data_IF_463580387755
#
_entry.id   IF_463580387755
#
_cell.length_a   1.000
_cell.length_b   1.000
_cell.length_c   1.000
_cell.angle_alpha   90.00
_cell.angle_beta   90.00
_cell.angle_gamma   90.00
#
_symmetry.space_group_name_H-M   'P 1'
#
loop_
_entity.id
_entity.type
_entity.pdbx_description
1 polymer ?
#
# COMPACT_ATOMS: atom_id res chain seq x y z
N UNK A 1 -12.05 -3.26 32.71
CA UNK A 1 -11.91 -3.86 31.56
C UNK A 1 -11.15 -5.58 31.02
N UNK A 2 -11.87 -6.14 30.48
CA UNK A 2 -11.07 -7.33 30.30
C UNK A 2 -10.54 -6.82 28.87
N UNK A 3 -8.62 -7.53 28.97
CA UNK A 3 -8.09 -7.61 28.11
C UNK A 3 -7.61 -8.63 27.53
N UNK A 4 -7.85 -8.99 26.28
CA UNK A 4 -7.59 -9.92 24.97
C UNK A 4 -5.96 -9.85 24.86
N UNK A 5 -5.07 -10.83 24.79
CA UNK A 5 -4.33 -11.16 24.46
C UNK A 5 -3.87 -11.96 23.16
N UNK A 6 -2.97 -11.44 22.29
CA UNK A 6 -3.20 -12.31 21.02
C UNK A 6 -1.53 -12.28 20.69
N UNK A 7 -1.33 -13.49 20.42
CA UNK A 7 0.47 -14.02 20.31
C UNK A 7 0.07 -14.43 19.25
N UNK A 8 0.97 -13.93 18.38
CA UNK A 8 1.48 -13.95 17.01
C UNK A 8 2.81 -14.80 16.75
N UNK A 9 3.31 -14.98 17.78
CA UNK A 9 4.33 -16.19 17.65
C UNK A 9 4.85 -16.92 19.07
N UNK A 10 4.60 -18.21 18.87
CA UNK A 10 4.59 -18.96 20.48
C UNK A 10 4.23 -20.35 20.30
N UNK A 11 4.63 -21.30 21.52
CA UNK A 11 3.80 -22.66 21.65
C UNK A 11 2.77 -22.67 21.00
N UNK A 12 1.81 -21.82 21.11
CA UNK A 12 0.24 -21.76 20.42
C UNK A 12 0.12 -20.04 19.92
N UNK A 13 -0.30 -20.24 18.80
CA UNK A 13 -1.15 -18.70 18.44
C UNK A 13 -2.25 -18.31 18.54
N UNK A 14 -2.82 -17.71 18.68
CA UNK A 14 -4.28 -17.29 18.73
C UNK A 14 -4.42 -15.84 19.86
N UNK A 15 -5.82 -15.69 20.01
CA UNK A 15 -6.20 -14.99 21.06
C UNK A 15 -6.43 -15.75 22.84
N UNK A 16 -5.80 -15.12 23.32
CA UNK A 16 -6.03 -15.48 25.20
C UNK A 16 -6.88 -14.38 25.64
N UNK A 17 -7.75 -14.77 26.85
CA UNK A 17 -8.64 -14.16 27.74
C UNK A 17 -8.00 -13.96 28.76
N UNK A 18 -6.78 -14.02 29.06
CA UNK A 18 -6.35 -13.95 30.40
C UNK A 18 -4.90 -14.35 30.24
N UNK A 19 -3.80 -13.14 31.24
CA UNK A 19 -2.35 -13.55 30.90
C UNK A 19 -1.84 -14.91 31.32
N UNK A 20 -2.16 -15.32 32.22
CA UNK A 20 -1.72 -16.78 32.51
C UNK A 20 -1.71 -17.80 31.24
N UNK A 21 -2.73 -17.45 30.16
CA UNK A 21 -2.93 -18.60 28.86
C UNK A 21 -1.77 -18.10 28.21
N UNK A 22 -1.39 -16.60 27.85
CA UNK A 22 -0.66 -16.08 27.10
C UNK A 22 0.76 -16.19 27.70
N UNK A 23 0.89 -16.05 28.47
CA UNK A 23 2.31 -16.24 29.41
C UNK A 23 2.86 -17.76 29.31
N UNK A 24 1.93 -18.85 29.43
CA UNK A 24 2.28 -20.09 28.91
C UNK A 24 2.29 -20.82 27.26
N UNK A 25 2.12 -19.44 26.29
CA UNK A 25 2.55 -19.78 25.07
C UNK A 25 3.99 -18.96 24.83
N UNK A 26 4.01 -17.66 25.52
CA UNK A 26 5.58 -17.27 25.46
C UNK A 26 6.57 -16.99 26.15
N UNK A 27 6.65 -17.74 26.58
CA UNK A 27 7.52 -17.64 28.25
C UNK A 27 8.27 -18.92 27.82
N UNK A 28 9.84 -18.73 27.67
CA UNK A 28 10.86 -19.32 27.41
C UNK A 28 10.64 -19.77 25.99
N UNK A 29 9.82 -18.87 25.48
CA UNK A 29 10.16 -18.72 23.55
C UNK A 29 11.11 -17.93 22.71
N UNK A 30 11.73 -18.36 21.90
CA UNK A 30 12.55 -17.51 21.35
C UNK A 30 12.01 -16.78 20.59
N UNK A 31 11.93 -15.51 20.30
CA UNK A 31 11.58 -14.61 19.73
C UNK A 31 9.45 -14.93 19.35
N UNK A 32 9.01 -14.92 20.73
CA UNK A 32 7.81 -14.62 21.06
C UNK A 32 7.17 -13.20 20.24
N UNK A 33 6.51 -13.19 19.67
CA UNK A 33 5.48 -12.20 20.01
C UNK A 33 3.71 -11.90 20.46
N UNK A 34 4.27 -11.08 21.05
CA UNK A 34 2.55 -11.39 21.14
C UNK A 34 1.87 -9.25 22.08
N UNK A 35 0.76 -9.62 21.93
CA UNK A 35 0.42 -8.07 22.24
C UNK A 35 -0.97 -8.27 23.19
N UNK A 36 -1.00 -7.20 24.16
CA UNK A 36 -2.70 -7.00 24.66
C UNK A 36 -3.63 -5.83 24.08
N UNK A 37 -5.00 -6.11 23.97
CA UNK A 37 -6.18 -5.75 23.52
C UNK A 37 -6.93 -5.58 23.87
N UNK A 38 -7.59 -4.37 23.91
CA UNK A 38 -9.11 -3.62 24.96
C UNK A 38 -10.37 -4.17 23.60
N UNK A 39 -10.19 -4.17 22.44
CA UNK A 39 -10.94 -4.61 21.29
C UNK A 39 -10.64 -6.01 20.81
N UNK A 40 -11.33 -6.82 20.21
CA UNK A 40 -11.51 -7.94 20.02
C UNK A 40 -10.97 -8.11 19.05
N UNK A 41 -11.60 -7.01 17.66
CA UNK A 41 -11.55 -6.65 16.40
C UNK A 41 -10.06 -6.63 16.16
N UNK A 42 -9.46 -5.11 16.82
CA UNK A 42 -8.14 -5.14 16.65
C UNK A 42 -6.80 -6.29 17.10
N UNK A 43 -7.63 -7.30 18.13
CA UNK A 43 -6.51 -8.58 18.58
C UNK A 43 -6.54 -9.22 17.52
N UNK A 44 -7.67 -9.61 16.35
CA UNK A 44 -8.16 -10.49 15.43
C UNK A 44 -6.87 -9.85 14.20
N UNK A 45 -7.30 -8.64 14.33
CA UNK A 45 -6.43 -7.80 13.11
C UNK A 45 -4.78 -8.23 13.05
N UNK A 46 -4.41 -8.19 14.35
CA UNK A 46 -2.98 -8.72 14.73
C UNK A 46 -2.35 -9.63 14.72
N UNK A 47 -3.51 -10.55 14.86
CA UNK A 47 -2.98 -12.25 14.26
C UNK A 47 -3.46 -12.13 12.56
N UNK A 48 -4.27 -11.80 11.83
CA UNK A 48 -4.30 -11.57 10.89
C UNK A 48 -3.11 -11.27 9.95
N UNK A 49 -2.43 -10.11 10.49
CA UNK A 49 -0.96 -9.76 10.22
C UNK A 49 -0.44 -10.65 10.41
N UNK A 50 -0.23 -12.02 9.23
CA UNK A 50 1.07 -13.05 9.38
C UNK A 50 1.91 -12.06 8.79
N UNK A 51 3.11 -12.23 10.19
CA UNK A 51 4.68 -12.34 10.11
C UNK A 51 4.83 -12.62 8.80
N UNK A 52 5.33 -12.60 7.75
CA UNK A 52 6.72 -13.00 6.93
C UNK A 52 6.33 -13.99 5.90
N UNK A 53 5.59 -14.33 5.28
CA UNK A 53 5.46 -15.34 4.40
C UNK A 53 4.38 -14.41 2.95
N UNK A 54 4.99 -13.75 2.16
CA UNK A 54 5.09 -13.14 1.00
C UNK A 54 4.38 -14.92 0.15
N UNK A 55 3.92 -15.60 0.26
CA UNK A 55 3.16 -16.45 -0.44
C UNK A 55 1.73 -16.21 -1.23
N UNK A 56 2.20 -15.97 -2.84
CA UNK A 56 1.01 -15.23 -3.59
C UNK A 56 0.07 -15.92 -3.25
N UNK A 57 -1.10 -14.94 -3.08
CA UNK A 57 -2.54 -15.01 -3.28
C UNK A 57 -2.73 -14.60 -4.83
N UNK A 58 -2.32 -16.14 -6.08
CA UNK A 58 -3.41 -16.11 -7.04
C UNK A 58 -4.11 -17.24 -6.61
N UNK A 59 -5.53 -17.33 -6.26
CA UNK A 59 -6.34 -17.93 -6.35
C UNK A 59 -8.35 -17.60 -5.96
N UNK A 60 -8.37 -16.87 -7.26
CA UNK A 60 -9.82 -16.96 -7.70
C UNK A 60 -10.93 -16.99 -6.35
N UNK A 61 -11.52 -15.29 -5.91
CA UNK A 61 -12.70 -15.91 -6.02
C UNK A 61 -12.97 -13.90 -5.98
N UNK A 62 -13.20 -13.67 -7.64
CA UNK A 62 -13.76 -12.30 -7.44
C UNK A 62 -15.04 -11.51 -7.09
N UNK A 63 -14.25 -10.87 -5.96
CA UNK A 63 -15.02 -10.12 -4.95
C UNK A 63 -13.99 -8.99 -4.42
N UNK A 64 -13.32 -8.25 -4.97
CA UNK A 64 -12.67 -7.21 -4.52
C UNK A 64 -13.66 -6.32 -3.08
N UNK A 65 -13.83 -6.38 -2.04
CA UNK A 65 -14.89 -5.70 -1.04
C UNK A 65 -15.19 -4.78 -1.81
N UNK A 66 -16.52 -4.85 -1.82
CA UNK A 66 -17.61 -3.57 -2.27
C UNK A 66 -17.18 -2.51 -1.23
N UNK A 67 -16.93 -1.32 -2.22
CA UNK A 67 -16.62 -0.13 -1.23
C UNK A 67 -15.07 0.29 -1.16
N UNK A 68 -14.39 -1.17 -1.30
CA UNK A 68 -12.84 -0.76 -1.46
C UNK A 68 -12.70 -0.50 -3.08
N UNK A 69 -11.78 0.69 -3.05
CA UNK A 69 -11.01 1.10 -4.39
C UNK A 69 -9.61 0.61 -4.30
N UNK A 70 -9.19 -0.32 -5.40
CA UNK A 70 -7.68 -1.11 -5.24
C UNK A 70 -7.06 -0.18 -6.65
N UNK A 71 -5.98 0.05 -6.41
CA UNK A 71 -5.34 0.97 -7.63
C UNK A 71 -3.52 0.19 -7.53
N UNK A 72 -3.28 0.12 -8.70
CA UNK A 72 -1.96 -0.78 -8.70
C UNK A 72 -1.46 0.76 -9.61
N UNK A 73 0.11 0.76 -9.23
CA UNK A 73 0.90 2.13 -9.98
C UNK A 73 2.04 1.82 -10.27
N UNK A 74 2.57 2.71 -11.21
CA UNK A 74 3.88 2.45 -11.66
C UNK A 74 4.43 3.71 -12.05
N UNK A 75 6.11 3.66 -12.66
CA UNK A 75 6.21 4.65 -13.03
C UNK A 75 6.92 4.27 -13.92
N UNK A 76 7.52 4.81 -15.12
CA UNK A 76 8.80 5.23 -16.14
C UNK A 76 9.34 6.18 -16.37
N UNK A 77 10.47 5.82 -17.09
CA UNK A 77 11.40 7.05 -17.37
C UNK A 77 12.13 7.20 -18.57
N UNK A 78 11.78 8.52 -19.36
CA UNK A 78 12.57 8.36 -21.04
C UNK A 78 13.43 9.31 -20.61
N UNK A 79 14.99 8.68 -20.96
CA UNK A 79 16.07 9.49 -20.94
C UNK A 79 16.53 10.44 -21.78
N UNK A 80 15.73 10.52 -23.02
CA UNK A 80 15.88 11.24 -24.26
C UNK A 80 15.25 12.08 -23.65
N UNK A 81 14.02 12.16 -23.49
CA UNK A 81 13.18 13.71 -23.25
C UNK A 81 13.14 14.56 -21.89
N UNK A 82 13.82 13.25 -21.11
CA UNK A 82 14.05 13.64 -19.22
C UNK A 82 12.01 13.93 -18.69
N UNK A 83 11.53 12.99 -19.69
CA UNK A 83 10.12 13.13 -19.28
C UNK A 83 9.91 11.76 -18.14
N UNK A 84 8.75 11.64 -17.30
CA UNK A 84 8.25 10.59 -16.44
C UNK A 84 7.04 9.98 -16.76
N UNK A 85 7.00 8.99 -16.81
CA UNK A 85 5.55 8.07 -17.29
C UNK A 85 4.92 7.78 -15.94
N UNK A 86 3.43 8.04 -15.81
CA UNK A 86 2.64 7.20 -14.83
C UNK A 86 1.55 6.52 -15.22
N UNK A 87 1.48 5.49 -14.62
CA UNK A 87 0.74 4.16 -14.85
C UNK A 87 -0.19 3.92 -13.91
N UNK A 88 -1.52 4.02 -13.53
CA UNK A 88 -2.17 3.31 -12.80
C UNK A 88 -3.61 2.50 -13.10
N UNK A 89 -3.47 1.72 -12.56
CA UNK A 89 -4.89 0.58 -13.15
C UNK A 89 -5.98 0.43 -11.39
N UNK A 90 -6.84 1.03 -11.70
CA UNK A 90 -7.91 1.10 -10.55
C UNK A 90 -8.81 0.20 -11.19
N UNK A 91 -9.32 -0.33 -9.93
CA UNK A 91 -10.32 -1.51 -9.61
C UNK A 91 -11.27 -1.08 -8.90
N UNK A 92 -12.37 -0.91 -9.00
CA UNK A 92 -13.39 -0.31 -8.02
C UNK A 92 -14.93 -0.79 -8.53
N UNK A 93 -15.68 -1.10 -7.64
CA UNK A 93 -17.07 -2.47 -7.87
C UNK A 93 -17.64 -3.12 -9.27
N UNK A 94 -16.31 -3.90 -9.30
CA UNK A 94 -15.96 -4.50 -10.70
C UNK A 94 -15.87 -3.94 -12.13
N UNK A 95 -15.39 -2.50 -12.06
CA UNK A 95 -15.34 -1.57 -13.22
C UNK A 95 -13.66 -1.23 -12.88
N UNK A 96 -13.00 -1.37 -13.95
CA UNK A 96 -11.45 -1.10 -14.15
C UNK A 96 -11.21 0.03 -15.04
N UNK A 97 -9.85 1.22 -14.57
CA UNK A 97 -10.31 2.12 -14.71
C UNK A 97 -8.83 2.28 -15.18
N UNK A 98 -8.16 2.37 -16.32
CA UNK A 98 -6.94 2.89 -16.85
C UNK A 98 -6.58 4.53 -16.62
N UNK A 99 -5.69 4.88 -15.85
CA UNK A 99 -5.50 6.10 -15.43
C UNK A 99 -3.45 5.93 -16.58
N UNK A 100 -3.24 7.17 -17.22
CA UNK A 100 -1.89 7.30 -17.51
C UNK A 100 -1.81 8.85 -17.84
N UNK A 101 -0.56 9.22 -17.64
CA UNK A 101 -0.15 10.77 -17.37
C UNK A 101 1.34 10.75 -17.35
N UNK A 102 2.17 11.74 -18.12
CA UNK A 102 3.33 11.94 -17.80
C UNK A 102 3.49 13.40 -17.67
N UNK A 103 4.67 13.70 -17.09
CA UNK A 103 5.29 15.29 -16.59
C UNK A 103 6.57 15.09 -17.04
N UNK A 104 6.96 16.70 -16.93
CA UNK A 104 8.79 17.14 -17.35
C UNK A 104 9.06 17.76 -16.20
N UNK A 105 8.46 17.89 -15.06
CA UNK A 105 9.19 18.91 -14.01
C UNK A 105 10.83 18.27 -14.13
N UNK A 106 11.35 19.35 -13.56
CA UNK A 106 12.94 19.39 -13.86
C UNK A 106 13.30 19.03 -12.32
N UNK A 107 12.82 19.19 -11.67
CA UNK A 107 13.49 18.34 -9.88
C UNK A 107 12.62 17.19 -10.13
N UNK A 108 11.53 17.21 -10.46
CA UNK A 108 10.93 15.52 -10.28
C UNK A 108 11.82 14.55 -10.99
N UNK A 109 12.08 14.94 -12.37
CA UNK A 109 12.68 13.80 -13.54
C UNK A 109 14.14 13.08 -12.72
N UNK A 110 14.28 14.21 -11.86
CA UNK A 110 15.91 13.59 -11.22
C UNK A 110 15.24 12.07 -10.86
N UNK A 111 14.40 11.97 -10.21
CA UNK A 111 13.96 11.06 -9.48
C UNK A 111 13.42 9.93 -10.45
N UNK A 112 13.48 10.03 -11.83
CA UNK A 112 13.58 9.33 -12.54
C UNK A 112 12.20 8.22 -12.70
N UNK A 113 11.73 6.60 -13.17
CA UNK A 113 10.73 6.31 -12.80
C UNK A 113 10.06 6.42 -10.94
N UNK A 114 10.28 6.99 -10.11
CA UNK A 114 10.05 7.34 -9.37
C UNK A 114 9.04 8.27 -8.65
N UNK A 115 9.55 9.05 -9.74
CA UNK A 115 8.33 10.19 -10.15
C UNK A 115 7.26 9.86 -10.74
N UNK A 116 7.60 9.29 -11.73
CA UNK A 116 6.39 8.27 -12.28
C UNK A 116 5.46 7.81 -11.49
N UNK A 117 5.87 6.96 -10.64
CA UNK A 117 5.18 6.24 -9.25
C UNK A 117 4.59 6.98 -8.54
N UNK A 118 5.34 8.47 -8.06
CA UNK A 118 4.37 9.19 -6.82
C UNK A 118 3.20 10.38 -8.03
N UNK A 119 3.27 10.45 -9.56
CA UNK A 119 2.46 10.98 -10.13
C UNK A 119 0.96 9.50 -10.16
N UNK A 120 1.64 8.69 -10.40
CA UNK A 120 0.65 7.74 -10.39
C UNK A 120 -0.23 7.35 -9.23
N UNK A 121 0.30 7.65 -7.68
CA UNK A 121 -0.07 7.57 -6.34
C UNK A 121 -0.63 8.54 -6.56
N UNK A 122 -0.76 10.15 -6.57
CA UNK A 122 -1.70 11.34 -7.15
C UNK A 122 -2.79 11.10 -7.21
N UNK A 123 -2.52 10.40 -8.48
CA UNK A 123 -3.83 10.36 -9.82
C UNK A 123 -4.96 9.13 -9.24
N UNK A 124 -4.21 8.38 -8.21
CA UNK A 124 -5.28 7.22 -8.06
C UNK A 124 -6.04 7.82 -6.72
N UNK A 125 -5.40 8.74 -5.75
CA UNK A 125 -6.05 9.63 -4.60
C UNK A 125 -6.88 10.37 -5.29
N UNK A 126 -6.42 10.76 -5.98
CA UNK A 126 -7.14 12.25 -6.85
C UNK A 126 -8.64 11.74 -7.05
N UNK A 127 -8.79 10.37 -8.20
CA UNK A 127 -9.62 9.72 -8.50
C UNK A 127 -10.57 8.92 -7.39
N UNK A 128 -9.91 8.96 -6.31
CA UNK A 128 -10.50 8.22 -5.07
C UNK A 128 -11.41 8.84 -4.59
N UNK A 129 -10.63 10.04 -4.50
CA UNK A 129 -11.50 11.99 -3.47
C UNK A 129 -12.98 11.93 -4.85
N UNK A 130 -12.34 12.00 -5.76
CA UNK A 130 -13.66 11.81 -6.96
C UNK A 130 -14.97 11.32 -7.05
N UNK A 131 -14.74 10.44 -6.83
CA UNK A 131 -15.85 9.45 -6.26
C UNK A 131 -15.85 8.84 -4.80
N UNK A 132 -15.79 9.69 -4.50
CA UNK A 132 -16.00 10.06 -2.95
C UNK A 132 -16.01 8.59 -2.28
N UNK A 133 -14.90 8.06 -2.58
CA UNK A 133 -14.91 6.56 -2.05
C UNK A 133 -14.03 6.96 -0.28
N UNK A 134 -13.99 5.92 0.16
CA UNK A 134 -14.03 6.38 1.67
C UNK A 134 -12.54 5.42 1.75
N UNK A 135 -12.13 4.20 1.25
CA UNK A 135 -11.64 3.62 1.22
C UNK A 135 -10.47 3.10 0.37
N UNK A 136 -9.25 3.29 -0.29
CA UNK A 136 -8.45 3.21 -0.63
C UNK A 136 -6.89 2.36 -0.20
N UNK A 137 -6.55 0.94 -1.61
CA UNK A 137 -5.47 0.50 -1.28
C UNK A 137 -4.75 0.42 -2.58
N UNK A 138 -3.25 1.18 -2.01
CA UNK A 138 -2.50 1.64 -3.15
C UNK A 138 -1.45 0.14 -2.96
N UNK A 139 -1.38 0.14 -4.34
CA UNK A 139 -0.34 -0.89 -4.46
C UNK A 139 0.72 -0.84 -5.66
N UNK A 140 2.38 -0.57 -5.09
CA UNK A 140 3.40 -0.36 -5.12
C UNK A 140 4.43 -1.14 -5.06
N UNK A 141 5.45 -0.42 -6.18
CA UNK A 141 7.02 -1.66 -5.99
C UNK A 141 8.01 -0.91 -5.56
N UNK A 142 7.89 0.45 -5.06
CA UNK A 142 8.83 1.35 -4.34
C UNK A 142 8.21 1.66 -3.03
N UNK A 143 9.08 1.23 -1.28
CA UNK A 143 8.48 2.30 0.07
C UNK A 143 8.67 3.27 -0.08
N UNK A 144 9.14 3.87 -1.29
CA UNK A 144 9.34 5.60 -0.85
C UNK A 144 7.54 6.00 -0.62
N UNK A 145 6.55 5.96 -1.68
CA UNK A 145 5.62 6.17 -1.98
C UNK A 145 4.68 6.23 -0.60
N UNK A 146 4.85 4.58 -0.07
CA UNK A 146 3.87 4.66 1.31
C UNK A 146 5.09 5.27 2.56
N UNK A 147 6.36 5.41 2.90
CA UNK A 147 6.83 5.91 3.89
C UNK A 147 6.89 7.39 3.80
N UNK A 148 7.22 8.25 2.78
CA UNK A 148 6.79 9.63 2.13
C UNK A 148 5.09 10.00 2.78
N UNK A 149 4.22 9.22 2.28
CA UNK A 149 2.77 10.04 2.12
C UNK A 149 2.46 9.70 3.85
N UNK A 150 2.98 8.37 4.82
CA UNK A 150 2.72 8.15 6.12
C UNK A 150 3.66 9.37 6.96
N UNK A 151 4.64 9.60 6.18
CA UNK A 151 5.73 10.77 7.10
C UNK A 151 6.81 10.02 8.13
N UNK A 152 7.05 9.05 7.59
CA UNK A 152 8.37 7.78 8.72
C UNK A 152 9.00 7.98 7.75
N UNK A 153 9.19 8.55 6.62
CA UNK A 153 10.53 8.65 5.89
C UNK A 153 10.58 10.77 5.45
N UNK A 154 11.65 11.07 5.69
CA UNK A 154 12.20 12.55 5.61
C UNK A 154 11.90 12.94 4.18
N UNK A 155 11.78 14.10 3.86
CA UNK A 155 11.39 14.69 2.97
C UNK A 155 12.60 15.41 2.07
N UNK A 156 13.71 15.17 1.37
CA UNK A 156 14.70 16.47 1.21
C UNK A 156 14.64 16.77 -0.03
N UNK A 157 13.57 16.55 -1.14
CA UNK A 157 13.65 17.03 -2.31
C UNK A 157 12.07 17.77 -2.61
N UNK A 158 12.48 18.63 -3.30
CA UNK A 158 10.66 19.73 -3.48
C UNK A 158 9.75 18.85 -3.87
N UNK A 159 9.94 17.89 -5.23
CA UNK A 159 8.96 16.75 -5.40
C UNK A 159 8.48 16.12 -4.21
N UNK A 160 9.46 15.30 -3.38
CA UNK A 160 8.91 14.51 -2.37
C UNK A 160 8.52 15.74 -1.36
N UNK A 161 8.82 16.53 -0.93
CA UNK A 161 7.95 17.64 0.18
C UNK A 161 6.37 17.83 -0.15
N UNK A 162 6.89 17.95 -1.51
CA UNK A 162 5.02 18.48 -2.38
C UNK A 162 4.00 16.82 -2.14
N UNK A 163 4.49 15.88 -2.36
CA UNK A 163 3.86 14.95 -2.50
C UNK A 163 3.60 14.89 -0.95
N UNK A 164 4.36 14.68 0.20
CA UNK A 164 4.26 14.35 1.43
C UNK A 164 2.97 15.48 1.73
N UNK A 165 3.22 16.95 1.67
CA UNK A 165 1.91 17.67 1.77
C UNK A 165 0.52 17.62 0.83
N UNK A 166 0.50 16.94 0.14
CA UNK A 166 -0.51 16.35 -0.48
C UNK A 166 -1.18 14.67 -0.30
N UNK A 167 -0.88 14.08 0.11
CA UNK A 167 -1.04 12.98 1.02
C UNK A 167 -1.53 13.48 2.80
N UNK A 168 -1.06 14.25 3.17
CA UNK A 168 -1.72 14.71 3.97
C UNK A 168 -3.15 15.23 4.00
N UNK A 169 -3.26 15.78 3.16
CA UNK A 169 -4.71 16.49 2.51
C UNK A 169 -5.48 15.10 2.17
N UNK A 170 -5.13 13.93 1.10
CA UNK A 170 -5.60 12.92 1.19
C UNK A 170 -5.96 12.42 2.05
N UNK A 171 -4.87 11.66 3.41
CA UNK A 171 -5.62 10.88 4.27
C UNK A 171 -6.52 11.73 5.32
N UNK A 172 -7.31 12.86 5.52
CA UNK A 172 -7.93 13.42 5.68
C UNK A 172 -9.24 13.09 5.36
N UNK A 173 -9.28 12.71 4.34
CA UNK A 173 -10.50 12.61 3.06
C UNK A 173 -10.72 10.92 3.07
N UNK A 174 -9.41 10.40 2.73
CA UNK A 174 -9.50 8.47 2.78
C UNK A 174 -8.62 7.88 4.04
N UNK A 175 -9.18 6.89 3.98
CA UNK A 175 -8.42 5.61 4.81
C UNK A 175 -7.81 5.28 3.57
N UNK A 176 -6.51 5.27 3.50
CA UNK A 176 -5.43 4.55 2.72
C UNK A 176 -4.60 3.88 3.15
N UNK A 177 -4.80 2.44 2.31
CA UNK A 177 -4.05 1.19 2.56
C UNK A 177 -2.26 1.32 1.64
N UNK A 178 -1.01 1.19 1.77
CA UNK A 178 0.24 0.88 1.03
C UNK A 178 0.13 -0.97 0.85
N UNK A 179 0.31 -1.30 -0.04
CA UNK A 179 0.51 -3.15 -0.50
C UNK A 179 1.80 -3.07 -0.94
N UNK A 180 2.89 -3.22 -0.37
CA UNK A 180 3.86 -3.39 -1.40
C UNK A 180 4.09 -4.50 -1.89
N UNK A 181 3.73 -5.01 -3.34
CA UNK A 181 4.27 -5.87 -4.34
C UNK A 181 5.59 -5.63 -4.85
N UNK A 182 5.80 -6.89 -5.23
CA UNK A 182 7.40 -7.79 -5.53
C UNK A 182 7.52 -7.15 -6.85
N UNK A 183 8.24 -6.01 -7.48
CA UNK A 183 8.27 -5.95 -8.83
C UNK A 183 8.72 -6.95 -9.35
N UNK A 184 7.79 -7.22 -10.77
CA UNK A 184 7.76 -8.44 -12.05
C UNK A 184 7.89 -9.67 -11.43
N UNK A 185 6.97 -9.68 -10.21
CA UNK A 185 6.65 -10.75 -9.47
C UNK A 185 5.39 -11.64 -10.46
N UNK A 186 5.05 -11.28 -12.12
CA UNK A 186 3.60 -11.85 -12.22
C UNK A 186 2.28 -11.19 -11.79
N UNK A 187 2.15 -10.35 -11.25
CA UNK A 187 0.94 -9.84 -10.57
C UNK A 187 0.69 -8.87 -12.08
N UNK A 188 -0.14 -9.29 -12.06
CA UNK A 188 -1.14 -9.37 -14.03
C UNK A 188 -1.29 -7.46 -13.85
N UNK A 189 -1.98 -6.98 -12.45
CA UNK A 189 -2.27 -5.87 -12.39
C UNK A 189 -1.12 -4.89 -12.50
N UNK A 190 -0.29 -5.02 -11.75
CA UNK A 190 0.80 -4.53 -11.87
C UNK A 190 1.72 -4.38 -12.86
N UNK A 191 1.50 -5.32 -13.61
CA UNK A 191 2.08 -5.47 -15.50
C UNK A 191 1.33 -4.81 -15.95
N UNK A 192 0.00 -4.43 -15.78
CA UNK A 192 -1.24 -2.98 -16.45
C UNK A 192 -0.53 -2.24 -16.03
N UNK A 193 0.13 -2.03 -14.78
CA UNK A 193 0.49 -0.60 -14.72
C UNK A 193 1.54 0.25 -15.03
N UNK A 194 2.55 -1.00 -15.22
CA UNK A 194 4.10 -0.94 -16.06
C UNK A 194 3.81 -0.40 -17.27
N UNK A 195 2.90 -1.23 -17.88
CA UNK A 195 2.56 -1.01 -19.52
C UNK A 195 2.55 0.71 -19.75
N UNK A 196 1.32 0.47 -18.72
CA UNK A 196 0.29 2.03 -19.04
C UNK A 196 1.46 3.12 -18.68
N UNK A 197 2.56 3.02 -17.86
CA UNK A 197 3.39 3.97 -17.60
C UNK A 197 4.67 4.53 -18.54
N UNK A 198 4.52 3.00 -19.19
CA UNK A 198 5.47 3.16 -20.69
C UNK A 198 5.25 3.92 -21.67
N UNK A 199 3.68 3.35 -22.31
CA UNK A 199 2.60 3.81 -22.84
C UNK A 199 2.73 5.13 -22.90
N UNK A 200 2.30 5.91 -21.68
CA UNK A 200 2.22 7.38 -21.64
C UNK A 200 3.41 8.46 -22.04
N UNK A 201 4.70 7.39 -22.26
CA UNK A 201 6.15 7.80 -23.14
C UNK A 201 6.10 8.00 -24.22
N UNK A 202 5.34 7.00 -25.16
CA UNK A 202 5.31 6.48 -26.16
C UNK A 202 4.80 7.94 -27.06
#
# INVERSE_FOLDING_TARGET
MSKIYAVRKGRKTGLFNTWAECENQVKGFSGAEFKSFTSKIDAEDYLNLKSGNKEHVCSNSNEFKKDIMHAWVDGSFNLKNKEYGAGALIVFNGIEKEIKAKGNDTELSKMRNVAGEILASELAMEYAVSKNVKNLVIYHDYLGIEKWCTGEWKTNKSGTIEYKEKCKNYLKKLNIEFVKVKAHSGDKNNEIADKLAKESLL
#
